data_IF_115466492562
#
_entry.id   IF_115466492562
#
_cell.length_a   1.000
_cell.length_b   1.000
_cell.length_c   1.000
_cell.angle_alpha   90.00
_cell.angle_beta   90.00
_cell.angle_gamma   90.00
#
_symmetry.space_group_name_H-M   'P 1'
#
loop_
_entity.id
_entity.type
_entity.pdbx_description
1 polymer ?
#
# COMPACT_ATOMS: atom_id res chain seq x y z
N UNK A 1 -9.29 12.95 12.60
CA UNK A 1 -9.75 12.60 11.09
C UNK A 1 -8.84 12.17 10.37
N UNK A 2 -7.52 11.79 11.18
CA UNK A 2 -7.05 11.09 9.58
C UNK A 2 -6.67 9.47 9.91
N UNK A 3 -7.32 9.09 10.99
CA UNK A 3 -7.25 7.54 10.64
C UNK A 3 -8.77 7.22 9.83
N UNK A 4 -9.97 7.91 9.78
CA UNK A 4 -11.07 7.44 8.67
C UNK A 4 -10.98 7.89 7.46
N UNK A 5 -9.90 8.84 7.01
CA UNK A 5 -9.52 8.89 5.88
C UNK A 5 -8.01 7.83 5.24
N UNK A 6 -7.34 7.50 5.89
CA UNK A 6 -6.48 6.42 5.74
C UNK A 6 -6.93 5.15 5.58
N UNK A 7 -8.07 4.90 6.06
CA UNK A 7 -9.17 3.42 5.89
C UNK A 7 -10.03 3.10 5.25
N UNK A 8 -10.28 4.85 4.37
CA UNK A 8 -10.85 4.50 2.81
C UNK A 8 -9.97 4.08 2.27
N UNK A 9 -8.94 4.64 2.01
CA UNK A 9 -7.86 4.73 0.89
C UNK A 9 -7.11 3.30 1.28
N UNK A 10 -7.18 2.64 1.94
CA UNK A 10 -6.93 1.20 1.91
C UNK A 10 -8.00 0.14 1.69
N UNK A 11 -9.35 0.16 2.28
CA UNK A 11 -10.15 -0.20 1.33
C UNK A 11 -10.46 -0.20 0.15
N UNK A 12 -9.93 0.76 -0.59
CA UNK A 12 -10.55 1.16 -1.82
C UNK A 12 -9.40 0.85 -3.19
N UNK A 13 -8.15 0.63 -2.11
CA UNK A 13 -7.34 0.09 -3.47
C UNK A 13 -7.25 -1.78 -3.85
N UNK A 14 -6.88 -1.84 -4.90
CA UNK A 14 -6.97 -3.23 -5.06
C UNK A 14 -5.49 -3.38 -4.56
N UNK A 15 -5.16 -4.96 -4.00
CA UNK A 15 -4.00 -5.45 -3.64
C UNK A 15 -3.65 -6.10 -4.91
N UNK A 16 -2.45 -5.37 -5.81
CA UNK A 16 -1.85 -5.49 -7.07
C UNK A 16 -0.67 -6.58 -6.73
N UNK A 17 -0.72 -7.61 -7.71
CA UNK A 17 0.25 -8.72 -7.35
C UNK A 17 1.89 -7.56 -8.01
N UNK A 18 2.55 -8.11 -7.45
CA UNK A 18 4.16 -7.56 -7.61
C UNK A 18 4.17 -7.89 -9.28
N UNK A 19 3.75 -8.45 -9.98
CA UNK A 19 4.15 -8.42 -11.62
C UNK A 19 3.15 -7.40 -12.37
N UNK A 20 2.14 -7.02 -11.97
CA UNK A 20 1.43 -5.84 -12.28
C UNK A 20 1.59 -4.59 -11.62
N UNK A 21 2.38 -4.70 -10.57
CA UNK A 21 2.85 -3.26 -10.58
C UNK A 21 3.07 -2.41 -11.21
N UNK A 22 2.68 -1.05 -11.54
CA UNK A 22 2.48 0.19 -12.60
C UNK A 22 2.76 1.51 -12.01
N UNK A 23 3.12 2.30 -12.20
CA UNK A 23 3.04 3.75 -12.08
C UNK A 23 1.60 4.47 -11.28
N UNK A 24 1.90 4.62 -10.25
CA UNK A 24 0.87 4.69 -9.37
C UNK A 24 0.84 4.79 -7.91
N UNK A 25 -0.41 4.97 -7.00
CA UNK A 25 -0.43 4.90 -6.09
C UNK A 25 -1.18 3.05 -6.10
N UNK A 26 -0.17 2.12 -5.50
CA UNK A 26 -0.63 0.63 -4.96
C UNK A 26 -0.29 -0.01 -3.66
N UNK A 27 -1.23 -0.65 -3.41
CA UNK A 27 -1.10 -1.85 -2.48
C UNK A 27 -0.41 -3.25 -2.79
N UNK A 28 0.48 -3.55 -2.34
CA UNK A 28 1.28 -5.09 -2.21
C UNK A 28 1.58 -5.93 -1.65
N UNK A 29 1.17 -6.86 -1.43
CA UNK A 29 0.64 -8.11 -0.63
C UNK A 29 1.95 -9.20 -0.62
N UNK A 30 3.31 -9.27 -0.27
CA UNK A 30 4.20 -10.39 -0.42
C UNK A 30 5.05 -10.87 0.79
N UNK A 31 6.24 -11.46 0.60
CA UNK A 31 7.35 -11.32 1.49
C UNK A 31 8.78 -10.60 1.78
N UNK A 32 9.52 -9.89 2.55
CA UNK A 32 10.28 -9.16 2.31
C UNK A 32 11.99 -10.29 2.49
N UNK A 33 11.92 -9.16 0.89
CA UNK A 33 13.31 -10.81 0.73
C UNK A 33 14.79 -9.23 0.39
N UNK A 34 15.66 -9.83 0.62
CA UNK A 34 16.77 -8.88 0.16
C UNK A 34 18.34 -9.63 -0.28
N UNK A 35 19.34 -9.53 -0.81
CA UNK A 35 20.33 -10.66 -0.94
C UNK A 35 21.15 -9.83 0.27
N UNK A 36 21.23 -9.12 0.60
CA UNK A 36 22.36 -8.84 1.95
C UNK A 36 21.34 -8.21 2.95
N UNK A 37 20.48 -9.21 3.80
CA UNK A 37 19.89 -8.84 4.73
C UNK A 37 20.89 -8.15 6.46
N UNK A 38 20.65 -7.56 6.78
CA UNK A 38 20.72 -7.30 8.20
C UNK A 38 20.33 -8.11 9.16
N UNK A 39 21.34 -8.32 10.52
CA UNK A 39 21.41 -9.15 11.62
C UNK A 39 20.62 -8.01 12.73
N UNK A 40 19.41 -8.66 13.61
CA UNK A 40 18.83 -7.46 14.37
C UNK A 40 19.74 -7.60 15.43
N UNK A 41 19.97 -6.39 16.67
CA UNK A 41 20.83 -6.20 17.64
C UNK A 41 20.71 -7.08 18.93
N UNK A 42 18.84 -7.79 19.08
CA UNK A 42 18.59 -8.20 20.60
C UNK A 42 18.58 -9.79 20.05
N UNK A 43 17.57 -9.72 18.35
CA UNK A 43 16.92 -11.09 18.71
C UNK A 43 18.07 -12.10 17.63
N UNK A 44 18.74 -10.91 16.86
CA UNK A 44 19.94 -11.83 16.26
C UNK A 44 19.28 -12.27 14.75
N UNK A 45 18.04 -11.55 14.80
CA UNK A 45 17.24 -12.09 13.65
C UNK A 45 17.83 -11.59 12.20
N UNK A 46 17.23 -12.49 11.28
CA UNK A 46 18.00 -11.91 9.55
C UNK A 46 16.64 -10.86 9.77
N UNK A 47 17.11 -9.51 8.84
CA UNK A 47 15.78 -8.41 8.61
C UNK A 47 16.75 -7.65 7.29
N UNK A 48 15.16 -6.77 7.13
CA UNK A 48 15.38 -5.48 6.24
C UNK A 48 15.63 -4.07 6.99
N UNK A 49 14.96 -4.29 8.06
CA UNK A 49 15.10 -3.45 9.15
C UNK A 49 14.73 -4.06 10.80
N UNK A 50 15.74 -3.40 11.35
CA UNK A 50 15.23 -3.33 12.99
C UNK A 50 15.32 -2.45 14.09
N UNK A 51 14.67 -2.20 14.72
CA UNK A 51 14.94 -0.97 15.88
C UNK A 51 14.48 -1.83 17.10
N UNK A 52 15.09 -1.84 18.30
CA UNK A 52 15.52 -1.72 20.02
C UNK A 52 15.43 -0.64 20.27
N UNK A 53 15.07 -1.20 21.56
CA UNK A 53 14.59 -0.14 23.04
C UNK A 53 15.08 -0.71 24.11
N UNK A 54 16.17 -0.31 25.22
CA UNK A 54 16.15 -1.05 26.34
C UNK A 54 15.96 0.05 27.23
N UNK A 55 14.65 0.02 28.13
CA UNK A 55 14.66 0.75 29.52
C UNK A 55 14.94 -0.24 30.74
N UNK A 56 15.36 0.71 30.85
CA UNK A 56 15.39 0.25 33.00
C UNK A 56 14.18 0.82 34.14
N UNK A 57 14.04 -0.02 34.72
CA UNK A 57 13.33 0.25 35.75
C UNK A 57 13.69 1.01 36.95
N UNK A 58 12.90 2.29 37.20
CA UNK A 58 13.09 2.76 38.63
C UNK A 58 12.28 2.94 39.81
N UNK A 59 12.40 2.81 41.38
CA UNK A 59 11.49 2.64 42.01
C UNK A 59 12.39 4.11 43.43
N UNK A 60 11.55 5.25 43.38
CA UNK A 60 11.73 6.12 44.41
C UNK A 60 11.14 6.12 45.35
N UNK A 61 11.02 6.41 46.64
CA UNK A 61 9.99 7.17 47.74
C UNK A 61 10.20 9.15 47.75
N UNK A 62 9.13 9.74 47.46
CA UNK A 62 9.51 10.51 47.45
C UNK A 62 8.52 11.24 48.52
N UNK A 63 8.80 11.81 49.41
CA UNK A 63 8.41 12.37 50.73
C UNK A 63 7.69 14.16 50.13
N UNK A 64 6.58 14.47 50.32
CA UNK A 64 6.01 15.77 49.61
C UNK A 64 5.81 16.12 51.63
N UNK A 65 5.54 17.51 51.40
CA UNK A 65 5.53 18.46 52.53
C UNK A 65 4.44 19.27 51.91
N UNK A 66 2.98 18.98 52.42
CA UNK A 66 1.85 20.11 52.11
C UNK A 66 1.53 20.31 53.53
N UNK A 67 0.97 21.58 53.35
CA UNK A 67 0.28 22.70 54.23
C UNK A 67 -1.10 22.26 54.45
N UNK A 68 -1.85 21.88 55.49
CA UNK A 68 -2.97 21.46 55.52
C UNK A 68 -3.90 22.86 55.72
N UNK A 69 -5.48 22.47 55.38
CA UNK A 69 -6.20 24.06 55.58
C UNK A 69 -6.23 24.38 57.09
N UNK A 70 -5.36 23.63 57.98
CA UNK A 70 -5.46 24.17 59.13
C UNK A 70 -3.87 25.31 59.25
N UNK A 71 -3.20 24.74 58.11
CA UNK A 71 -1.68 25.49 58.28
C UNK A 71 -0.42 24.71 58.83
N UNK A 72 -0.75 23.68 58.93
CA UNK A 72 0.28 22.98 59.67
C UNK A 72 0.97 21.99 58.82
N UNK A 73 2.27 21.99 58.88
CA UNK A 73 2.94 21.18 57.68
C UNK A 73 2.78 19.39 58.36
N UNK A 74 2.29 19.14 56.83
CA UNK A 74 2.16 17.44 56.97
C UNK A 74 2.95 16.86 55.98
N UNK A 75 3.26 15.49 56.13
CA UNK A 75 4.73 15.40 55.57
C UNK A 75 3.45 14.06 55.08
N UNK A 76 3.97 13.37 53.65
CA UNK A 76 3.47 12.42 53.26
C UNK A 76 4.48 11.40 52.34
N UNK A 77 4.38 10.34 52.84
CA UNK A 77 5.34 9.36 51.87
C UNK A 77 4.66 9.00 50.67
N UNK A 78 5.13 8.72 49.95
CA UNK A 78 4.47 8.44 48.15
C UNK A 78 5.26 7.75 47.22
N UNK A 79 5.38 6.59 47.12
CA UNK A 79 6.17 5.94 46.03
C UNK A 79 5.53 6.12 44.60
N UNK A 80 6.89 6.03 43.60
CA UNK A 80 6.78 6.42 42.48
C UNK A 80 7.54 5.43 42.05
N UNK A 81 7.26 5.09 40.64
CA UNK A 81 7.67 4.01 39.79
C UNK A 81 7.68 4.36 37.96
N UNK A 82 8.94 4.02 37.15
CA UNK A 82 8.72 3.65 36.15
C UNK A 82 9.83 3.39 35.09
N UNK A 83 9.68 3.40 34.07
CA UNK A 83 11.04 2.46 32.86
C UNK A 83 11.05 3.94 32.37
N UNK A 84 12.36 4.03 32.58
CA UNK A 84 13.37 5.17 31.48
C UNK A 84 13.86 4.74 30.29
N UNK A 85 13.97 4.77 28.92
CA UNK A 85 14.70 4.72 27.97
C UNK A 85 16.47 5.00 28.54
N UNK A 86 17.27 3.87 28.25
CA UNK A 86 18.47 3.88 29.04
C UNK A 86 19.59 3.67 27.62
N UNK A 87 18.87 3.68 26.30
CA UNK A 87 19.40 3.02 24.93
C UNK A 87 18.29 2.61 24.14
N UNK A 88 18.55 2.76 23.07
CA UNK A 88 17.84 2.71 21.93
C UNK A 88 18.51 2.89 20.60
N UNK A 89 17.84 2.07 19.31
CA UNK A 89 19.00 1.88 18.17
C UNK A 89 18.07 1.04 17.37
N UNK A 90 18.30 1.34 15.92
CA UNK A 90 17.92 0.44 14.71
C UNK A 90 18.73 0.73 13.69
N UNK A 91 18.59 0.29 12.43
CA UNK A 91 18.99 -0.03 10.93
C UNK A 91 18.11 -0.35 10.27
N UNK A 92 18.30 0.48 8.99
CA UNK A 92 17.10 -0.04 8.04
C UNK A 92 18.09 -0.38 6.21
N UNK A 93 18.10 -0.85 5.59
CA UNK A 93 18.17 -1.24 4.18
C UNK A 93 17.87 -0.02 3.37
N UNK A 94 18.03 0.74 2.18
CA UNK A 94 18.36 1.39 1.82
C UNK A 94 16.98 1.36 0.76
N UNK A 95 16.91 -0.16 0.05
CA UNK A 95 16.18 -0.91 -0.47
C UNK A 95 15.89 -2.46 -0.08
N UNK A 96 14.28 -2.65 -0.17
CA UNK A 96 14.47 -4.00 -0.25
C UNK A 96 13.45 -4.76 -1.36
N UNK A 97 13.44 -6.33 -1.56
CA UNK A 97 12.31 -6.46 -2.25
C UNK A 97 11.29 -6.98 -1.76
N UNK A 98 10.00 -6.57 -1.91
CA UNK A 98 8.49 -7.17 -1.88
C UNK A 98 8.25 -8.82 -2.98
N UNK A 99 8.52 -9.92 -2.27
CA UNK A 99 8.23 -11.26 -3.70
C UNK A 99 6.67 -11.69 -2.85
N UNK A 100 6.09 -12.19 -4.22
CA UNK A 100 5.19 -13.02 -4.03
C UNK A 100 5.16 -13.93 -5.02
N UNK A 101 4.35 -14.55 -5.38
CA UNK A 101 4.25 -15.82 -6.29
C UNK A 101 4.55 -15.72 -7.68
N UNK A 102 4.41 -14.02 -8.09
CA UNK A 102 4.15 -13.85 -9.30
C UNK A 102 5.62 -13.23 -9.95
N UNK A 103 6.16 -12.31 -9.10
CA UNK A 103 7.03 -11.48 -9.15
C UNK A 103 7.97 -11.08 -7.81
N UNK A 104 8.39 -9.78 -7.88
CA UNK A 104 9.04 -8.83 -6.85
C UNK A 104 9.07 -7.64 -7.36
N UNK A 105 8.77 -6.76 -6.61
CA UNK A 105 9.28 -5.11 -6.66
C UNK A 105 9.96 -4.73 -5.22
N UNK A 106 11.00 -4.14 -5.90
CA UNK A 106 11.69 -3.21 -5.37
C UNK A 106 10.98 -1.98 -4.30
N UNK A 107 11.64 -1.80 -2.57
CA UNK A 107 10.94 -1.10 -2.24
C UNK A 107 11.86 -0.18 -1.39
N UNK A 108 11.63 1.42 -1.58
CA UNK A 108 12.47 2.26 -0.91
C UNK A 108 11.74 2.58 0.87
N UNK A 109 11.93 2.58 2.14
CA UNK A 109 11.42 2.57 2.98
C UNK A 109 11.83 4.27 3.55
N UNK A 110 12.67 4.78 2.72
CA UNK A 110 12.66 5.95 3.43
C UNK A 110 11.16 6.80 3.11
N UNK A 111 10.96 7.45 4.39
CA UNK A 111 9.89 8.12 4.51
C UNK A 111 8.58 7.25 4.58
N UNK A 112 8.44 6.12 4.85
CA UNK A 112 7.21 5.42 5.21
C UNK A 112 6.74 5.19 6.63
N UNK A 113 5.81 5.08 7.15
CA UNK A 113 5.22 5.10 8.12
C UNK A 113 5.64 3.22 8.19
N UNK A 114 6.45 2.54 9.08
CA UNK A 114 6.83 1.76 9.53
C UNK A 114 5.80 0.81 10.56
N UNK A 115 5.42 -0.01 10.50
CA UNK A 115 4.54 -0.48 12.01
C UNK A 115 5.42 -2.10 11.55
N UNK A 116 6.69 -2.89 12.26
CA UNK A 116 7.22 -3.86 12.44
C UNK A 116 6.49 -4.56 13.06
N UNK A 117 7.06 -5.85 13.33
CA UNK A 117 6.34 -6.75 14.54
C UNK A 117 7.28 -7.16 15.56
N UNK A 118 6.93 -7.37 16.64
CA UNK A 118 8.14 -7.21 17.86
C UNK A 118 8.37 -8.96 17.31
N UNK A 119 9.97 -8.88 17.67
CA UNK A 119 10.84 -10.14 17.60
C UNK A 119 11.48 -10.41 19.15
N UNK A 120 11.73 -9.48 19.57
CA UNK A 120 12.25 -9.95 21.03
C UNK A 120 11.40 -8.91 22.19
N UNK A 121 11.35 -9.38 22.85
CA UNK A 121 10.64 -8.89 24.58
C UNK A 121 11.25 -9.42 25.76
N UNK A 122 12.02 -9.35 26.58
CA UNK A 122 12.60 -9.66 27.56
C UNK A 122 12.72 -8.85 28.58
N UNK A 123 12.51 -9.22 30.13
CA UNK A 123 12.67 -8.38 31.12
C UNK A 123 13.64 -9.50 31.93
N UNK A 124 15.16 -8.73 32.03
CA UNK A 124 15.66 -9.49 33.13
C UNK A 124 16.72 -8.21 34.16
N UNK A 125 17.33 -8.75 35.07
CA UNK A 125 17.75 -8.37 36.15
C UNK A 125 19.41 -8.79 36.25
N UNK A 126 20.24 -8.25 37.09
CA UNK A 126 21.99 -7.93 36.88
C UNK A 126 22.82 -9.41 36.66
N UNK A 127 21.70 -10.90 37.15
CA UNK A 127 22.28 -11.93 37.14
C UNK A 127 22.37 -12.43 36.06
N UNK A 128 21.43 -12.02 35.11
CA UNK A 128 21.19 -12.00 33.36
C UNK A 128 22.40 -11.94 32.75
N UNK A 129 22.88 -12.44 31.71
CA UNK A 129 23.98 -11.73 30.69
C UNK A 129 23.63 -10.95 29.80
N UNK A 130 22.57 -11.06 29.74
CA UNK A 130 21.83 -10.02 28.58
C UNK A 130 21.59 -9.03 29.53
N UNK A 131 21.57 -8.22 30.73
CA UNK A 131 21.67 -7.10 31.15
C UNK A 131 22.94 -5.89 30.95
N UNK A 132 24.22 -6.56 30.92
CA UNK A 132 25.25 -6.30 30.68
C UNK A 132 25.61 -6.26 29.29
N UNK A 133 25.49 -7.43 28.71
CA UNK A 133 26.09 -8.05 27.57
C UNK A 133 25.47 -7.02 26.51
N UNK A 134 24.47 -6.52 26.27
CA UNK A 134 23.75 -5.78 25.44
C UNK A 134 23.03 -4.79 26.01
N UNK A 135 23.05 -4.10 27.40
CA UNK A 135 22.56 -3.39 27.80
C UNK A 135 24.08 -2.43 28.86
N UNK A 136 23.29 -0.97 28.70
CA UNK A 136 24.99 -0.51 28.57
C UNK A 136 25.30 -0.02 30.46
N UNK A 137 26.91 -0.32 30.67
CA UNK A 137 27.06 -0.80 31.78
C UNK A 137 26.80 0.35 33.62
N UNK A 138 26.42 1.35 33.12
CA UNK A 138 25.61 2.59 34.02
C UNK A 138 24.29 2.43 34.16
N UNK A 139 23.58 1.94 35.74
CA UNK A 139 22.46 2.04 35.87
C UNK A 139 21.84 3.47 36.31
N UNK A 140 20.91 4.05 35.83
CA UNK A 140 20.00 5.14 35.82
C UNK A 140 19.53 5.44 37.76
N UNK A 141 19.44 6.56 37.98
CA UNK A 141 18.84 6.69 39.38
C UNK A 141 17.51 7.12 40.07
N UNK A 142 17.92 5.84 41.20
CA UNK A 142 17.20 5.12 41.44
C UNK A 142 16.52 3.84 40.79
N UNK A 143 17.28 3.21 40.16
CA UNK A 143 17.34 1.69 39.76
C UNK A 143 17.05 0.93 40.70
N UNK A 144 16.06 -0.14 40.54
CA UNK A 144 15.61 -1.55 40.85
C UNK A 144 16.27 -2.58 40.28
N UNK A 145 17.36 -2.34 39.06
CA UNK A 145 18.01 -3.07 38.14
C UNK A 145 17.36 -3.83 37.48
N UNK A 146 16.40 -3.66 36.76
CA UNK A 146 15.57 -4.76 35.86
C UNK A 146 15.67 -4.12 34.79
N UNK A 147 15.87 -4.22 33.75
CA UNK A 147 15.53 -3.68 32.58
C UNK A 147 14.97 -5.07 31.17
N UNK A 148 13.78 -3.92 31.00
CA UNK A 148 13.01 -4.23 29.47
C UNK A 148 13.57 -3.71 28.06
N UNK A 149 14.25 -5.06 27.44
CA UNK A 149 15.04 -4.92 26.16
C UNK A 149 13.74 -5.60 25.07
N UNK A 150 13.34 -4.62 24.34
CA UNK A 150 12.56 -5.05 23.09
C UNK A 150 13.16 -4.73 21.90
N UNK A 151 12.82 -5.27 20.88
CA UNK A 151 12.95 -5.43 19.08
C UNK A 151 12.17 -5.80 18.33
N UNK A 152 11.97 -4.85 17.44
CA UNK A 152 10.72 -5.01 16.36
C UNK A 152 11.49 -4.78 15.20
N UNK A 153 11.51 -5.95 13.69
CA UNK A 153 11.59 -6.19 12.77
C UNK A 153 11.10 -6.79 11.69
N UNK A 154 11.55 -6.15 10.89
CA UNK A 154 10.90 -6.44 9.49
C UNK A 154 11.83 -7.94 8.93
N UNK A 155 11.43 -8.59 9.64
CA UNK A 155 12.59 -9.96 8.97
C UNK A 155 12.09 -10.46 7.77
N UNK A 156 13.37 -11.60 6.83
CA UNK A 156 13.58 -11.92 6.20
C UNK A 156 12.57 -12.83 5.99
N UNK A 157 11.74 -13.09 4.86
CA UNK A 157 10.56 -13.86 3.88
C UNK A 157 9.41 -13.61 4.94
N UNK A 158 9.13 -12.77 5.94
CA UNK A 158 8.15 -12.27 6.64
C UNK A 158 7.18 -11.90 5.77
N UNK A 159 5.99 -12.10 6.16
CA UNK A 159 4.47 -11.53 5.43
C UNK A 159 4.41 -9.73 5.70
N UNK A 160 4.60 -9.54 4.16
CA UNK A 160 4.55 -7.67 3.93
C UNK A 160 3.56 -7.40 3.58
N UNK A 161 2.72 -6.06 4.09
CA UNK A 161 1.99 -5.52 3.48
C UNK A 161 2.75 -3.99 2.98
N UNK A 162 2.46 -3.29 1.61
CA UNK A 162 3.13 -2.42 1.15
C UNK A 162 2.08 -1.76 0.42
N UNK A 163 1.73 -0.46 0.72
CA UNK A 163 1.05 0.86 0.49
C UNK A 163 1.96 1.74 -0.02
N UNK A 164 2.18 2.41 -1.22
CA UNK A 164 2.51 3.35 -1.49
C UNK A 164 2.57 4.23 -3.32
N UNK A 165 3.58 5.07 -3.45
CA UNK A 165 3.57 5.57 -4.55
C UNK A 165 4.49 4.57 -5.47
N UNK A 166 4.00 3.66 -6.10
CA UNK A 166 5.08 2.98 -7.31
C UNK A 166 5.12 4.15 -8.56
N UNK A 167 6.94 4.27 -8.89
CA UNK A 167 7.16 5.17 -9.57
C UNK A 167 7.52 4.13 -10.68
N UNK A 168 8.46 4.43 -11.94
CA UNK A 168 9.52 3.98 -12.90
C UNK A 168 11.11 3.78 -11.97
N UNK A 169 11.66 3.02 -11.86
CA UNK A 169 13.16 2.98 -11.53
C UNK A 169 13.63 3.50 -12.64
N UNK A 170 15.30 4.38 -12.15
CA UNK A 170 16.07 5.03 -13.07
C UNK A 170 16.58 4.53 -13.88
N UNK A 171 16.98 2.76 -13.82
CA UNK A 171 18.02 2.25 -14.53
C UNK A 171 17.21 0.96 -15.52
N UNK A 172 15.83 0.94 -14.92
CA UNK A 172 15.52 -0.67 -15.93
C UNK A 172 13.81 0.04 -15.52
N UNK A 173 13.06 -0.64 -16.71
CA UNK A 173 11.78 -0.47 -16.64
C UNK A 173 11.49 -1.48 -16.00
N UNK A 174 10.79 -0.61 -14.72
CA UNK A 174 10.67 -1.67 -13.74
C UNK A 174 9.58 -1.08 -12.81
N UNK A 175 8.69 -1.23 -11.75
CA UNK A 175 8.20 -0.70 -10.31
C UNK A 175 9.30 -0.42 -9.83
N UNK A 176 9.86 0.33 -8.96
CA UNK A 176 9.37 0.56 -7.20
C UNK A 176 8.62 1.23 -6.63
N UNK A 177 8.45 1.06 -5.25
CA UNK A 177 7.75 1.54 -4.37
C UNK A 177 8.38 2.33 -3.24
N UNK A 178 8.39 4.07 -3.60
CA UNK A 178 9.29 5.05 -2.65
C UNK A 178 7.91 6.11 -2.35
N UNK A 179 8.55 6.84 -1.49
CA UNK A 179 7.78 8.10 -0.54
C UNK A 179 7.39 9.01 -2.19
N UNK A 180 6.49 9.60 -2.08
CA UNK A 180 5.84 10.94 -2.66
C UNK A 180 5.38 11.62 -2.07
N UNK A 181 5.59 12.72 -2.33
CA UNK A 181 5.38 14.08 -1.60
C UNK A 181 3.34 13.88 -1.74
N UNK A 182 2.75 14.01 -3.36
CA UNK A 182 1.62 14.14 -3.42
C UNK A 182 0.92 12.23 -3.43
N UNK A 183 1.67 11.63 -2.67
CA UNK A 183 0.99 10.41 -2.23
C UNK A 183 0.17 10.27 -1.16
N UNK A 184 -1.04 9.79 -0.57
CA UNK A 184 -1.81 10.45 0.23
C UNK A 184 -1.40 9.45 1.51
N UNK A 185 -0.33 8.57 1.39
CA UNK A 185 0.46 7.40 2.22
C UNK A 185 1.61 6.78 2.18
N UNK A 186 2.31 6.42 2.48
CA UNK A 186 3.07 5.45 2.10
C UNK A 186 3.70 4.64 3.42
N UNK A 187 2.74 3.17 3.76
CA UNK A 187 2.90 2.54 4.85
C UNK A 187 3.58 1.15 4.24
N UNK A 188 4.61 0.36 5.60
CA UNK A 188 5.03 -0.81 5.37
C UNK A 188 4.70 -1.37 6.30
N UNK A 189 4.01 -2.52 6.64
CA UNK A 189 3.48 -3.31 7.74
C UNK A 189 3.68 -4.81 7.81
N UNK A 190 3.98 -5.18 8.92
CA UNK A 190 4.07 -6.89 9.04
C UNK A 190 2.81 -7.32 9.66
N UNK A 191 1.65 -6.19 9.81
CA UNK A 191 0.36 -6.63 10.38
C UNK A 191 -0.52 -7.62 9.11
N UNK A 192 -1.40 -8.12 9.75
CA UNK A 192 -1.97 -9.11 8.92
C UNK A 192 -3.21 -7.95 8.92
N UNK A 193 -4.17 -7.45 7.57
CA UNK A 193 -5.09 -6.84 7.13
C UNK A 193 -5.97 -6.56 8.44
N UNK A 194 -6.66 -8.29 8.57
CA UNK A 194 -7.57 -8.39 9.62
C UNK A 194 -6.64 -7.45 11.36
N UNK A 195 -5.60 -7.29 11.47
CA UNK A 195 -5.21 -6.64 12.81
C UNK A 195 -5.12 -5.00 12.24
N UNK A 196 -4.93 -4.49 11.30
CA UNK A 196 -5.16 -3.18 11.33
C UNK A 196 -6.85 -2.82 11.00
N UNK A 197 -7.87 -3.76 10.63
CA UNK A 197 -9.24 -3.37 10.56
C UNK A 197 -10.49 -3.87 11.67
N UNK A 198 -9.39 -4.57 12.84
CA UNK A 198 -10.22 -5.26 13.98
C UNK A 198 -10.65 -3.88 15.18
N UNK A 199 -9.57 -3.38 15.30
CA UNK A 199 -9.60 -2.00 16.42
C UNK A 199 -10.94 -0.95 16.21
N UNK A 200 -11.27 -1.51 14.91
CA UNK A 200 -11.98 0.49 14.42
C UNK A 200 -13.46 0.04 13.76
N UNK A 201 -13.83 -1.47 13.72
CA UNK A 201 -14.90 -1.82 13.72
C UNK A 201 -16.29 -1.64 14.89
N UNK A 202 -15.43 -2.11 16.02
CA UNK A 202 -15.32 -1.64 17.39
C UNK A 202 -15.88 -0.50 17.64
N UNK A 203 -14.90 0.77 17.34
CA UNK A 203 -15.00 2.60 18.20
C UNK A 203 -16.15 2.72 16.68
N UNK A 204 -16.34 2.41 15.61
CA UNK A 204 -17.53 2.57 14.67
C UNK A 204 -18.99 2.82 15.56
N UNK A 205 -19.10 1.03 15.41
CA UNK A 205 -20.27 0.43 16.03
C UNK A 205 -20.67 1.23 17.35
N UNK A 206 -19.39 1.48 18.72
CA UNK A 206 -19.48 2.40 19.76
C UNK A 206 -20.28 3.92 19.28
N UNK A 207 -19.62 4.58 18.65
CA UNK A 207 -20.28 5.64 18.53
C UNK A 207 -21.32 5.42 17.59
N UNK A 208 -21.89 4.91 16.77
CA UNK A 208 -23.13 4.64 16.21
C UNK A 208 -24.16 4.16 17.19
N UNK A 209 -24.09 3.38 18.30
CA UNK A 209 -24.81 3.08 19.55
C UNK A 209 -24.93 4.20 20.41
N UNK A 210 -23.96 4.97 20.26
CA UNK A 210 -23.68 6.42 21.58
C UNK A 210 -24.69 7.38 20.91
N UNK A 211 -24.84 7.74 19.44
CA UNK A 211 -25.36 8.42 18.79
C UNK A 211 -27.28 7.75 19.03
N UNK A 212 -27.59 6.31 19.17
CA UNK A 212 -28.54 6.32 19.30
C UNK A 212 -29.23 6.62 20.73
N UNK A 213 -28.22 6.26 21.80
CA UNK A 213 -28.11 6.42 22.60
C UNK A 213 -28.54 7.86 23.36
N UNK A 214 -27.53 8.61 22.55
CA UNK A 214 -28.13 10.57 22.73
C UNK A 214 -30.12 10.86 21.74
N UNK A 215 -29.83 10.04 21.20
CA UNK A 215 -31.11 10.89 20.74
C UNK A 215 -32.34 9.91 21.24
N UNK A 216 -32.32 8.94 21.49
CA UNK A 216 -33.21 8.71 22.46
C UNK A 216 -32.93 8.90 23.83
N UNK A 217 -32.14 9.68 24.39
CA UNK A 217 -31.68 9.97 25.90
C UNK A 217 -32.70 11.63 25.85
N UNK A 218 -32.48 12.45 24.61
CA UNK A 218 -32.99 13.59 24.23
C UNK A 218 -34.23 13.54 24.42
N UNK A 219 -35.35 12.59 23.90
CA UNK A 219 -36.64 12.06 24.02
C UNK A 219 -37.41 12.04 25.50
N UNK A 220 -36.51 11.07 26.03
CA UNK A 220 -36.89 10.55 27.28
C UNK A 220 -36.68 11.74 28.41
N UNK A 221 -35.69 12.41 28.46
CA UNK A 221 -35.27 13.81 28.91
C UNK A 221 -36.42 14.52 28.77
N UNK A 222 -37.10 14.99 27.86
CA UNK A 222 -38.01 15.72 27.14
C UNK A 222 -39.29 15.60 28.47
N UNK A 223 -39.53 14.16 28.01
CA UNK A 223 -40.70 13.66 28.21
C UNK A 223 -41.04 13.80 30.31
N UNK A 224 -39.70 13.48 30.75
CA UNK A 224 -39.71 13.14 32.22
C UNK A 224 -39.80 14.54 32.35
N UNK A 225 -38.96 15.65 31.67
CA UNK A 225 -39.48 17.09 31.97
C UNK A 225 -40.59 17.42 32.06
N UNK A 226 -41.12 17.46 30.97
CA UNK A 226 -42.91 17.36 31.40
C UNK A 226 -43.76 16.54 31.75
N UNK A 227 -43.31 15.91 33.12
CA UNK A 227 -44.04 15.23 33.85
C UNK A 227 -44.93 13.39 32.91
N UNK A 228 -45.02 13.53 31.99
CA UNK A 228 -45.43 12.30 30.91
C UNK A 228 -44.52 11.32 31.37
N UNK A 229 -45.50 10.25 31.51
CA UNK A 229 -44.95 8.73 31.71
C UNK A 229 -43.97 8.21 30.90
N UNK A 230 -43.19 8.45 31.11
CA UNK A 230 -42.06 7.29 30.06
C UNK A 230 -42.07 6.12 29.83
N UNK A 231 -42.95 5.34 30.63
CA UNK A 231 -42.53 3.82 30.65
C UNK A 231 -43.96 3.50 29.32
N UNK A 232 -45.04 4.02 29.51
CA UNK A 232 -46.47 3.61 28.95
C UNK A 232 -46.17 4.21 27.24
N UNK A 233 -44.94 5.60 27.18
CA UNK A 233 -44.49 5.79 25.67
C UNK A 233 -43.31 5.09 24.57
N UNK A 234 -43.38 4.06 25.16
CA UNK A 234 -42.12 3.38 24.58
C UNK A 234 -42.26 3.31 22.95
N UNK A 235 -43.33 3.00 22.33
CA UNK A 235 -43.58 3.42 21.45
C UNK A 235 -43.09 4.20 20.52
N UNK A 236 -43.12 6.02 20.83
CA UNK A 236 -43.06 6.82 20.35
C UNK A 236 -41.40 6.88 20.47
N UNK A 237 -41.04 6.08 21.47
CA UNK A 237 -39.14 6.56 21.01
C UNK A 237 -38.59 5.81 19.50
N UNK A 238 -39.51 5.17 18.91
CA UNK A 238 -39.30 4.12 17.99
C UNK A 238 -38.96 4.63 16.79
N UNK A 239 -39.27 6.17 16.98
CA UNK A 239 -39.75 7.06 15.67
C UNK A 239 -38.31 7.68 15.65
N UNK A 240 -37.85 8.44 17.25
CA UNK A 240 -36.60 8.96 17.04
C UNK A 240 -35.32 8.15 16.74
N UNK A 241 -35.19 6.49 16.74
CA UNK A 241 -34.74 5.43 16.92
C UNK A 241 -34.51 5.49 15.16
N UNK A 242 -36.30 5.31 14.48
CA UNK A 242 -35.77 4.86 12.94
C UNK A 242 -35.38 5.97 12.29
N UNK A 243 -35.65 7.17 12.50
CA UNK A 243 -34.94 8.74 12.24
C UNK A 243 -33.36 8.84 12.71
N UNK A 244 -32.72 8.24 13.35
CA UNK A 244 -31.51 7.63 13.59
C UNK A 244 -31.27 7.04 12.47
N UNK A 245 -31.98 5.62 12.52
CA UNK A 245 -31.15 4.91 11.65
C UNK A 245 -31.36 5.21 10.11
N UNK A 246 -32.32 5.84 9.83
CA UNK A 246 -32.16 6.35 8.61
C UNK A 246 -31.25 7.24 8.32
N UNK A 247 -31.05 8.37 8.86
CA UNK A 247 -29.65 8.97 8.93
C UNK A 247 -28.71 8.24 8.86
N UNK A 248 -28.14 7.30 9.50
CA UNK A 248 -26.82 6.19 9.33
C UNK A 248 -26.81 5.61 8.03
N UNK A 249 -28.17 5.26 8.02
CA UNK A 249 -28.10 4.94 6.12
C UNK A 249 -27.99 5.52 4.82
N UNK A 250 -28.37 6.53 5.45
CA UNK A 250 -28.33 8.03 4.12
C UNK A 250 -26.46 8.20 4.09
N UNK A 251 -25.75 8.19 5.38
CA UNK A 251 -24.29 8.88 5.11
C UNK A 251 -23.50 7.16 4.96
N UNK A 252 -24.06 6.05 5.00
CA UNK A 252 -23.13 4.95 4.60
C UNK A 252 -23.32 5.14 3.25
N UNK A 253 -24.73 5.12 2.54
CA UNK A 253 -25.27 5.09 0.91
C UNK A 253 -24.37 5.87 0.06
N UNK A 254 -23.81 7.50 1.30
CA UNK A 254 -23.09 8.30 0.66
C UNK A 254 -22.02 7.89 0.35
N UNK A 255 -21.20 7.11 1.78
CA UNK A 255 -19.90 6.77 1.67
C UNK A 255 -19.85 5.89 0.49
N UNK A 256 -20.36 4.73 0.19
CA UNK A 256 -20.74 3.71 -0.73
C UNK A 256 -20.41 4.26 -2.08
N UNK A 257 -21.35 5.36 -2.26
CA UNK A 257 -21.25 5.45 -3.70
C UNK A 257 -20.46 6.31 -4.13
N UNK A 258 -19.53 7.45 -3.36
CA UNK A 258 -18.55 7.74 -3.77
C UNK A 258 -17.33 6.85 -3.62
N UNK A 259 -17.10 6.03 -2.83
CA UNK A 259 -16.33 4.83 -3.21
C UNK A 259 -15.88 4.51 -4.08
N UNK A 260 -17.54 3.55 -5.12
CA UNK A 260 -17.47 3.38 -6.33
C UNK A 260 -17.08 4.30 -7.53
N UNK A 261 -16.99 5.68 -7.17
CA UNK A 261 -17.11 6.58 -7.89
C UNK A 261 -15.60 6.62 -8.05
N UNK A 262 -14.79 6.96 -7.24
CA UNK A 262 -13.19 6.93 -7.25
C UNK A 262 -12.71 5.41 -7.81
N UNK A 263 -13.51 4.46 -7.44
CA UNK A 263 -13.02 3.19 -8.50
C UNK A 263 -12.61 3.42 -9.91
N UNK A 264 -14.02 4.12 -10.52
CA UNK A 264 -14.48 4.20 -11.49
C UNK A 264 -13.11 4.98 -12.19
N UNK A 265 -12.69 6.30 -11.38
CA UNK A 265 -11.89 7.18 -12.15
C UNK A 265 -10.82 6.23 -11.78
N UNK A 266 -10.12 5.36 -10.88
CA UNK A 266 -9.16 4.20 -11.08
C UNK A 266 -9.12 3.67 -12.31
N UNK A 267 -10.16 3.44 -12.94
CA UNK A 267 -10.02 2.67 -13.96
C UNK A 267 -9.42 3.42 -15.14
N UNK A 268 -10.50 4.43 -15.14
CA UNK A 268 -10.23 5.42 -16.15
C UNK A 268 -8.58 6.11 -16.35
N UNK A 269 -7.96 6.13 -15.23
CA UNK A 269 -7.12 6.63 -14.68
C UNK A 269 -6.01 5.46 -15.17
N UNK A 270 -6.07 3.81 -15.03
CA UNK A 270 -5.25 2.92 -15.55
C UNK A 270 -5.11 3.08 -16.85
N UNK A 271 -6.50 3.26 -17.39
CA UNK A 271 -6.70 3.14 -19.25
C UNK A 271 -5.75 4.15 -19.88
N UNK A 272 -5.72 5.33 -19.28
CA UNK A 272 -5.15 6.69 -20.01
C UNK A 272 -3.65 6.22 -19.90
N UNK A 273 -3.17 5.72 -18.70
CA UNK A 273 -1.70 4.74 -19.01
C UNK A 273 -1.39 4.08 -19.86
N UNK A 274 -2.21 3.04 -20.42
CA UNK A 274 -1.76 2.56 -21.78
C UNK A 274 -1.88 3.20 -22.87
N UNK A 275 -3.19 3.92 -22.78
CA UNK A 275 -3.48 4.55 -24.09
C UNK A 275 -2.22 5.77 -24.40
N UNK A 276 -1.06 6.51 -23.32
CA UNK A 276 -0.08 7.03 -23.32
C UNK A 276 1.09 6.40 -23.93
N UNK A 277 1.10 4.94 -23.63
CA UNK A 277 1.87 4.38 -23.93
C UNK A 277 1.90 3.75 -25.52
N UNK A 278 0.59 3.41 -26.13
CA UNK A 278 0.28 3.14 -27.30
C UNK A 278 0.65 4.16 -28.36
N UNK A 279 -0.05 5.53 -27.70
CA UNK A 279 0.48 6.70 -28.17
C UNK A 279 2.31 6.79 -28.61
N UNK A 280 2.92 6.37 -27.44
CA UNK A 280 3.89 6.78 -27.48
C UNK A 280 4.89 5.11 -28.70
N UNK A 281 4.48 4.37 -28.89
CA UNK A 281 4.50 3.41 -29.88
C UNK A 281 4.19 3.67 -30.83
N UNK A 282 2.96 4.60 -31.07
CA UNK A 282 2.72 5.18 -32.44
C UNK A 282 3.52 5.99 -33.11
N UNK A 283 4.43 6.77 -32.32
CA UNK A 283 5.36 8.20 -32.65
C UNK A 283 6.49 7.53 -32.60
N UNK A 284 6.99 6.26 -31.97
CA UNK A 284 7.85 5.57 -32.60
C UNK A 284 8.39 4.81 -33.87
N UNK A 285 7.08 3.57 -34.09
CA UNK A 285 7.26 3.10 -35.54
C UNK A 285 7.74 4.05 -36.73
N UNK A 286 7.04 5.89 -36.96
CA UNK A 286 7.62 6.41 -38.22
C UNK A 286 9.05 6.35 -38.00
N UNK A 287 9.66 6.83 -36.83
CA UNK A 287 11.14 7.12 -37.10
C UNK A 287 11.76 6.21 -37.13
N UNK A 288 11.65 4.42 -36.43
CA UNK A 288 12.01 3.26 -36.51
C UNK A 288 12.09 3.19 -38.09
N UNK A 289 10.75 3.30 -38.71
CA UNK A 289 10.64 2.60 -40.19
C UNK A 289 11.87 3.79 -41.28
N UNK A 290 12.22 5.31 -40.88
CA UNK A 290 12.38 5.59 -41.55
C UNK A 290 14.13 4.96 -41.42
N UNK A 291 14.36 5.07 -40.09
CA UNK A 291 16.13 4.78 -39.98
C UNK A 291 16.37 3.65 -41.32
N UNK A 292 15.26 2.21 -40.86
CA UNK A 292 15.45 1.04 -41.39
C UNK A 292 15.51 1.47 -42.98
N UNK A 293 14.20 1.98 -44.19
CA UNK A 293 14.18 2.31 -44.69
C UNK A 293 15.81 3.02 -45.33
N UNK A 294 16.17 3.61 -45.00
CA UNK A 294 17.86 4.35 -45.55
C UNK A 294 18.69 4.09 -45.41
N UNK A 295 18.52 2.85 -44.46
CA UNK A 295 20.11 1.75 -44.12
C UNK A 295 19.65 0.62 -45.09
N UNK A 296 18.66 0.07 -45.44
CA UNK A 296 18.27 -1.19 -46.12
C UNK A 296 17.92 -1.48 -47.13
N UNK A 297 17.70 -0.27 -48.33
CA UNK A 297 17.47 0.15 -49.22
C UNK A 297 15.78 0.09 -49.67
N UNK A 298 15.56 -0.15 -51.02
CA UNK A 298 14.12 -0.64 -51.79
C UNK A 298 13.53 -2.17 -51.79
N UNK A 299 13.83 -3.21 -50.53
CA UNK A 299 13.45 -4.43 -50.74
C UNK A 299 12.04 -4.43 -50.38
N UNK A 300 11.34 -4.83 -51.09
CA UNK A 300 10.02 -5.24 -51.35
C UNK A 300 9.51 -5.90 -49.88
N UNK A 301 10.33 -6.82 -49.51
CA UNK A 301 10.04 -7.86 -48.36
C UNK A 301 10.09 -7.04 -46.90
N UNK A 302 11.07 -6.52 -46.82
CA UNK A 302 11.16 -5.33 -45.75
C UNK A 302 10.21 -4.03 -45.61
N UNK A 303 9.76 -4.00 -46.92
CA UNK A 303 8.61 -3.01 -47.02
C UNK A 303 7.34 -3.49 -46.53
N UNK A 304 7.27 -4.66 -46.61
CA UNK A 304 5.83 -4.98 -46.89
C UNK A 304 5.59 -5.75 -44.84
N UNK A 305 6.92 -5.81 -44.02
CA UNK A 305 6.71 -5.65 -42.87
C UNK A 305 6.47 -4.30 -42.15
N UNK A 306 7.43 -3.72 -42.71
CA UNK A 306 7.27 -2.00 -42.09
C UNK A 306 5.80 -1.52 -42.68
N UNK A 307 4.92 -1.70 -43.89
CA UNK A 307 3.64 -1.85 -43.97
C UNK A 307 2.87 -2.57 -42.28
N UNK A 308 3.18 -3.57 -42.25
CA UNK A 308 2.99 -4.26 -41.21
C UNK A 308 2.61 -3.78 -39.67
N UNK A 309 4.08 -3.44 -39.66
CA UNK A 309 4.11 -2.88 -38.66
C UNK A 309 3.33 -1.00 -38.32
N UNK A 310 3.18 -0.75 -39.51
CA UNK A 310 1.96 0.84 -39.69
C UNK A 310 0.78 0.69 -39.60
N UNK A 311 0.22 -0.71 -40.47
CA UNK A 311 -1.00 -1.14 -40.06
C UNK A 311 -0.99 -1.65 -38.45
N UNK A 312 -0.07 -1.71 -37.48
CA UNK A 312 -1.01 -2.00 -36.55
C UNK A 312 -0.80 -0.78 -35.38
N UNK A 313 -1.08 0.36 -36.37
CA UNK A 313 -0.91 1.73 -35.63
C UNK A 313 -2.39 2.39 -35.57
N UNK A 314 -3.26 1.40 -36.08
CA UNK A 314 -4.55 2.56 -36.16
C UNK A 314 -5.33 1.70 -34.76
N UNK A 315 -5.50 2.94 -33.94
CA UNK A 315 -5.80 3.14 -32.23
C UNK A 315 -6.91 2.76 -32.72
N UNK A 316 -7.93 1.61 -31.92
CA UNK A 316 -9.00 1.34 -31.82
C UNK A 316 -9.46 2.37 -30.78
N UNK A 317 -10.94 2.71 -30.77
CA UNK A 317 -11.47 3.59 -30.15
C UNK A 317 -12.00 3.28 -28.66
N UNK A 318 -11.99 4.15 -27.72
CA UNK A 318 -12.80 3.18 -26.26
C UNK A 318 -13.94 2.95 -26.22
N UNK A 319 -14.01 1.78 -25.86
CA UNK A 319 -15.19 1.08 -25.94
C UNK A 319 -15.30 -0.30 -26.77
N UNK A 320 -14.70 -0.60 -28.23
CA UNK A 320 -14.58 -2.37 -28.21
C UNK A 320 -13.41 -2.61 -27.75
N UNK A 321 -13.90 -4.20 -27.62
CA UNK A 321 -12.73 -5.14 -26.97
C UNK A 321 -11.68 -5.24 -27.89
N UNK A 322 -10.52 -5.05 -27.22
CA UNK A 322 -9.36 -4.37 -27.82
C UNK A 322 -8.65 -4.48 -29.29
N UNK A 323 -7.53 -4.17 -30.00
CA UNK A 323 -7.29 -4.36 -31.08
C UNK A 323 -6.33 -6.06 -31.13
N UNK A 324 -6.45 -6.48 -32.33
CA UNK A 324 -5.38 -7.37 -32.09
C UNK A 324 -4.06 -6.97 -31.77
N UNK A 325 -3.72 -6.92 -30.41
CA UNK A 325 -2.45 -6.56 -30.15
C UNK A 325 -1.29 -7.23 -29.72
N UNK A 326 -1.17 -7.27 -31.75
CA UNK A 326 0.49 -7.34 -32.24
C UNK A 326 1.49 -6.79 -31.42
N UNK A 327 2.30 -7.14 -30.41
CA UNK A 327 3.90 -7.00 -30.46
C UNK A 327 4.80 -6.45 -31.59
N UNK A 328 5.28 -5.61 -31.30
CA UNK A 328 6.28 -5.01 -32.74
C UNK A 328 7.28 -5.83 -32.40
N UNK A 329 7.56 -6.46 -31.01
CA UNK A 329 9.03 -7.06 -31.13
C UNK A 329 9.24 -8.25 -32.10
N UNK A 330 8.18 -9.34 -32.15
CA UNK A 330 8.86 -10.26 -33.07
C UNK A 330 8.97 -9.92 -34.65
N UNK A 331 8.66 -8.70 -35.23
CA UNK A 331 8.67 -8.14 -36.56
C UNK A 331 9.80 -7.83 -36.31
N UNK A 332 10.37 -6.66 -35.16
CA UNK A 332 11.58 -6.11 -35.16
C UNK A 332 12.52 -7.25 -34.85
N UNK A 333 12.78 -8.48 -34.41
CA UNK A 333 13.52 -9.71 -34.53
C UNK A 333 13.98 -9.88 -35.88
N UNK A 334 12.66 -9.99 -36.62
CA UNK A 334 12.85 -10.73 -38.03
C UNK A 334 13.59 -9.56 -38.73
N UNK A 335 13.57 -8.06 -38.25
CA UNK A 335 14.44 -7.46 -38.95
C UNK A 335 15.90 -7.95 -38.74
N UNK A 336 16.33 -7.70 -37.85
CA UNK A 336 17.59 -8.02 -36.65
C UNK A 336 18.07 -8.70 -37.30
N UNK A 337 17.70 -10.38 -37.37
CA UNK A 337 17.88 -11.65 -38.03
C UNK A 337 18.70 -11.40 -39.51
N UNK A 338 17.57 -10.24 -40.08
CA UNK A 338 17.82 -10.57 -41.84
C UNK A 338 19.38 -8.99 -41.83
N UNK A 339 19.29 -8.47 -40.90
CA UNK A 339 19.98 -7.56 -41.23
C UNK A 339 20.66 -6.58 -39.66
N UNK A 340 22.06 -7.82 -39.67
CA UNK A 340 22.94 -7.43 -38.66
C UNK A 340 23.42 -6.03 -38.73
N UNK A 341 24.01 -5.51 -40.14
CA UNK A 341 24.28 -3.93 -40.10
C UNK A 341 23.41 -3.60 -39.40
N UNK A 342 22.26 -2.98 -39.54
CA UNK A 342 21.53 -2.15 -38.58
C UNK A 342 22.02 -2.08 -37.29
N UNK A 343 22.11 -3.33 -36.34
CA UNK A 343 22.22 -3.18 -35.19
C UNK A 343 23.39 -2.56 -34.67
N UNK A 344 24.81 -2.52 -35.39
CA UNK A 344 25.14 -1.40 -35.00
C UNK A 344 25.70 0.14 -35.64
N UNK A 345 24.36 0.60 -35.93
CA UNK A 345 23.71 1.95 -36.24
C UNK A 345 23.25 2.25 -34.28
N UNK A 346 23.84 3.09 -34.03
CA UNK A 346 23.47 3.80 -33.11
C UNK A 346 21.77 4.07 -32.50
N UNK A 347 21.46 4.95 -34.09
CA UNK A 347 19.85 5.37 -34.10
C UNK A 347 19.14 4.02 -34.31
N UNK A 348 19.27 3.07 -34.67
CA UNK A 348 18.65 2.10 -34.52
C UNK A 348 18.72 1.86 -33.35
N UNK A 349 19.82 1.40 -32.80
CA UNK A 349 19.77 0.41 -31.17
C UNK A 349 18.75 1.36 -30.38
N UNK A 350 18.82 2.38 -30.27
CA UNK A 350 18.51 3.57 -29.50
C UNK A 350 16.85 3.40 -29.76
N UNK A 351 16.60 3.31 -30.92
CA UNK A 351 14.70 3.36 -31.30
C UNK A 351 14.35 2.14 -30.96
N UNK A 352 15.27 0.82 -31.04
CA UNK A 352 14.81 -0.66 -30.46
C UNK A 352 14.76 -0.40 -29.23
N UNK A 353 15.83 -0.08 -28.38
CA UNK A 353 15.78 -0.07 -27.26
C UNK A 353 14.29 0.91 -27.07
N UNK A 354 14.42 1.88 -27.24
CA UNK A 354 12.88 2.59 -26.77
C UNK A 354 11.22 2.05 -26.92
N UNK A 355 11.59 1.10 -28.19
CA UNK A 355 10.49 0.75 -28.57
C UNK A 355 10.13 -0.54 -27.51
N UNK A 356 11.30 -1.49 -27.28
CA UNK A 356 11.10 -2.90 -26.42
C UNK A 356 10.74 -2.56 -25.42
N UNK A 357 11.70 -0.71 -24.95
CA UNK A 357 10.93 -0.59 -23.23
C UNK A 357 9.38 0.16 -23.03
N UNK A 358 9.29 0.49 -24.41
CA UNK A 358 7.67 0.58 -24.53
C UNK A 358 6.78 -0.58 -24.27
N UNK A 359 6.87 -1.74 -24.90
CA UNK A 359 6.14 -2.75 -25.26
C UNK A 359 5.90 -3.37 -23.74
N UNK A 360 7.24 -3.18 -23.08
CA UNK A 360 7.22 -3.07 -21.43
C UNK A 360 6.45 -2.48 -20.46
N UNK A 361 6.09 -1.42 -20.75
CA UNK A 361 5.37 -0.43 -19.98
C UNK A 361 3.88 -0.31 -20.39
N UNK A 362 3.80 -1.16 -21.52
CA UNK A 362 2.51 -1.43 -22.08
C UNK A 362 2.10 -2.46 -21.51
N UNK A 363 3.00 -3.38 -21.47
CA UNK A 363 2.37 -4.88 -20.44
C UNK A 363 2.15 -5.03 -19.31
N UNK A 364 2.81 -3.97 -18.93
CA UNK A 364 2.64 -3.66 -17.23
C UNK A 364 1.09 -2.64 -17.07
N UNK A 365 1.43 -1.62 -17.79
CA UNK A 365 0.29 -0.76 -18.28
C UNK A 365 -1.44 -1.67 -17.69
N UNK A 366 -1.07 -2.51 -19.01
CA UNK A 366 -2.27 -3.68 -18.84
C UNK A 366 -2.53 -4.35 -17.79
N UNK A 367 -1.54 -5.20 -17.02
CA UNK A 367 -1.48 -5.67 -15.91
C UNK A 367 -2.71 -4.86 -14.98
N UNK A 368 -1.97 -3.35 -14.60
CA UNK A 368 -2.61 -2.71 -13.45
C UNK A 368 -4.30 -2.36 -14.20
N UNK A 369 -4.22 -1.89 -15.24
CA UNK A 369 -5.48 -1.75 -15.56
C UNK A 369 -6.77 -3.34 -15.18
N UNK A 370 -5.90 -4.42 -15.87
CA UNK A 370 -6.77 -5.70 -15.64
C UNK A 370 -6.81 -5.66 -13.95
N UNK A 371 -6.60 -5.14 -13.02
CA UNK A 371 -6.33 -5.58 -11.93
C UNK A 371 -7.40 -4.58 -11.24
N UNK A 372 -7.42 -3.31 -11.52
CA UNK A 372 -8.38 -2.51 -11.33
C UNK A 372 -9.57 -2.87 -11.81
N UNK A 373 -9.51 -3.02 -12.83
CA UNK A 373 -11.04 -3.50 -13.54
C UNK A 373 -11.36 -4.58 -12.91
N UNK A 374 -11.08 -5.57 -12.80
CA UNK A 374 -11.32 -6.57 -11.94
C UNK A 374 -11.85 -6.54 -10.70
N UNK A 375 -11.23 -5.71 -9.63
CA UNK A 375 -11.45 -5.29 -8.08
C UNK A 375 -12.94 -4.62 -8.44
N UNK A 376 -13.12 -3.58 -9.91
CA UNK A 376 -14.46 -2.61 -9.78
C UNK A 376 -15.12 -3.63 -10.38
N UNK A 377 -15.40 -4.41 -10.95
CA UNK A 377 -16.35 -5.41 -11.62
C UNK A 377 -17.00 -6.36 -10.25
N UNK A 378 -16.05 -6.61 -9.02
CA UNK A 378 -16.59 -7.50 -8.17
C UNK A 378 -16.97 -6.76 -7.28
N UNK A 379 -16.79 -5.51 -7.07
CA UNK A 379 -17.32 -5.12 -6.33
C UNK A 379 -19.15 -4.37 -6.67
N UNK A 380 -18.91 -4.38 -8.47
CA UNK A 380 -20.40 -4.22 -8.58
C UNK A 380 -20.89 -5.18 -8.49
N UNK A 381 -20.47 -6.25 -8.32
CA UNK A 381 -21.05 -7.86 -8.08
C UNK A 381 -21.71 -7.86 -6.33
N UNK A 382 -20.87 -7.08 -5.73
CA UNK A 382 -20.92 -7.76 -4.46
C UNK A 382 -22.02 -6.91 -3.31
N UNK A 383 -22.93 -7.33 -2.50
CA UNK A 383 -23.73 -6.81 -1.63
C UNK A 383 -22.81 -6.35 -0.67
N UNK A 384 -23.53 -4.93 -0.03
CA UNK A 384 -24.65 -4.21 -0.74
C UNK A 384 -23.98 -3.10 -1.49
N UNK A 385 -22.91 -3.24 -2.36
CA UNK A 385 -22.54 -2.35 -3.71
C UNK A 385 -23.23 -2.75 -4.77
N UNK A 386 -23.73 -3.99 -5.07
CA UNK A 386 -24.43 -4.11 -6.28
C UNK A 386 -25.26 -3.14 -6.41
N UNK A 387 -26.72 -2.74 -5.35
CA UNK A 387 -27.92 -2.19 -5.28
C UNK A 387 -27.74 -0.65 -5.79
N UNK A 388 -26.36 -0.16 -5.08
CA UNK A 388 -26.15 0.94 -5.14
C UNK A 388 -25.37 1.55 -6.65
N UNK A 389 -24.84 0.26 -7.18
CA UNK A 389 -24.14 0.33 -8.49
C UNK A 389 -25.33 0.30 -9.61
N UNK A 390 -26.64 -0.25 -9.75
CA UNK A 390 -27.61 -0.51 -10.62
C UNK A 390 -27.92 1.24 -10.47
N UNK A 391 -28.40 1.85 -9.18
CA UNK A 391 -28.59 3.29 -8.54
C UNK A 391 -27.98 4.28 -9.69
N UNK A 392 -26.94 3.90 -9.84
CA UNK A 392 -25.42 5.05 -10.12
C UNK A 392 -25.36 4.35 -11.54
N UNK A 393 -26.07 3.76 -12.34
CA UNK A 393 -25.20 3.01 -13.81
C UNK A 393 -24.05 3.10 -13.62
N UNK A 394 -23.15 2.06 -13.00
CA UNK A 394 -22.09 1.73 -13.22
C UNK A 394 -22.04 0.40 -13.98
N UNK A 395 -21.33 0.79 -14.94
CA UNK A 395 -21.27 -0.45 -15.69
C UNK A 395 -19.73 -1.36 -15.64
N UNK A 396 -19.64 -2.61 -15.90
CA UNK A 396 -18.50 -3.17 -15.92
C UNK A 396 -17.93 -3.08 -16.57
N UNK A 397 -16.01 -3.14 -17.09
CA UNK A 397 -15.42 -2.91 -17.50
C UNK A 397 -14.65 -4.13 -18.15
N UNK A 398 -14.71 -4.21 -19.44
CA UNK A 398 -14.02 -5.49 -20.33
C UNK A 398 -12.42 -5.21 -19.73
N UNK A 399 -12.25 -6.84 -19.28
CA UNK A 399 -10.34 -6.87 -19.20
C UNK A 399 -9.89 -6.59 -20.46
N UNK A 400 -8.34 -6.52 -20.76
CA UNK A 400 -7.16 -6.92 -21.78
C UNK A 400 -6.85 -8.30 -21.76
N UNK A 401 -7.13 -8.69 -23.21
CA UNK A 401 -7.04 -10.14 -23.32
C UNK A 401 -5.68 -10.45 -23.63
N UNK A 402 -4.93 -11.55 -22.62
CA UNK A 402 -3.61 -11.62 -22.30
C UNK A 402 -2.69 -12.67 -23.53
N UNK A 403 -2.76 -12.16 -24.92
CA UNK A 403 -2.47 -13.24 -25.51
C UNK A 403 -1.11 -13.27 -26.16
N UNK A 404 -0.07 -12.13 -25.87
CA UNK A 404 0.79 -12.57 -26.51
C UNK A 404 2.06 -11.75 -25.59
N UNK A 405 2.18 -11.21 -24.50
CA UNK A 405 3.04 -11.18 -23.66
C UNK A 405 3.12 -10.99 -22.57
N UNK A 406 3.60 -12.32 -21.91
CA UNK A 406 3.72 -12.51 -20.05
C UNK A 406 5.15 -12.03 -20.19
N UNK A 407 5.25 -11.24 -19.08
CA UNK A 407 6.68 -10.58 -18.47
C UNK A 407 7.29 -11.73 -18.07
N UNK A 408 8.69 -12.15 -18.52
CA UNK A 408 9.64 -13.00 -17.66
C UNK A 408 9.87 -12.22 -16.65
N UNK A 409 9.79 -12.79 -15.18
CA UNK A 409 10.37 -12.54 -14.02
C UNK A 409 12.06 -11.93 -14.35
N UNK A 410 12.07 -10.79 -13.98
CA UNK A 410 13.86 -10.33 -13.35
C UNK A 410 14.20 -11.39 -12.85
N UNK A 411 15.24 -12.51 -13.11
CA UNK A 411 15.97 -12.95 -11.66
C UNK A 411 16.73 -12.52 -10.80
N UNK A 412 16.56 -12.37 -9.40
CA UNK A 412 17.45 -11.38 -8.73
C UNK A 412 17.64 -12.64 -7.50
N UNK A 413 18.99 -13.06 -7.21
CA UNK A 413 18.97 -14.04 -5.95
C UNK A 413 19.05 -13.51 -4.62
N UNK A 414 17.61 -13.74 -3.96
CA UNK A 414 17.88 -13.65 -2.47
C UNK A 414 18.47 -14.19 -1.72
N UNK A 415 19.15 -13.79 -0.83
CA UNK A 415 19.40 -14.59 0.33
C UNK A 415 18.55 -15.69 1.00
N UNK A 416 18.78 -17.17 1.07
CA UNK A 416 18.00 -18.17 1.44
C UNK A 416 18.75 -17.98 3.06
#
# INVERSE_FOLDING_TARGET
MRAGRRRRFVDNLPTSKTSGVFIGFVEVKGTAESANPLVSHLAGARCVRYSWEIEEHWSRTVTETYTDNQGKPQTRTRHESGWKTVDSGGEALDAFYVKDDCSHVLVRPEGAEVEPAPVFNETCGRSDPLYYGKGPAVAVSDSDHRRRFTESAIELHAPLYVMGQARERNDLVAPEIAHDKSAPMFLISTRNEKQISSGFGWAYWGWVVFGLMLALAGVIARDSATGRDVAGRWPFYLIPAACYGFVVALAWVWMAFNSLVDLRQRVRQAWSLVDVQLKRRHDLIPNLVGVVTGLAGHEKSLQTELAAMRSQLQATPPGVPGPDYRACTPVLVAVQERYPALVSQESFAKLQRELVDTEQRIALARGYFNDIATHYNTRLETVPDRFLAGLGAFTPQPLMAANDFERTPVQVEFAT
#
